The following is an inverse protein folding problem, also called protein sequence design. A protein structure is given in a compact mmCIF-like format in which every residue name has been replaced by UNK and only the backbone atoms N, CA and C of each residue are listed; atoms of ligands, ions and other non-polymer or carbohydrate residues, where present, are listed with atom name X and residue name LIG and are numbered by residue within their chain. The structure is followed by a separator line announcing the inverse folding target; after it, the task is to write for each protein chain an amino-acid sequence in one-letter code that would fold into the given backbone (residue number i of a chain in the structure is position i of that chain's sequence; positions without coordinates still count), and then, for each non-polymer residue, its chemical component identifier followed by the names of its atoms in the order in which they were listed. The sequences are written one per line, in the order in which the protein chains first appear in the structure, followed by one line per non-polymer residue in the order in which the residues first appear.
data_IF_171341065731
#
_entry.id   IF_171341065731
#
_cell.length_a   1.000
_cell.length_b   1.000
_cell.length_c   1.000
_cell.angle_alpha   90.00
_cell.angle_beta   90.00
_cell.angle_gamma   90.00
#
_symmetry.space_group_name_H-M   'P 1'
#
loop_
_entity.id
_entity.type
_entity.pdbx_description
1 polymer ?
#
# COMPACT_ATOMS: atom_id res chain seq x y z
N UNK A 1 10.19 -4.94 -14.58
CA UNK A 1 9.16 -4.56 -15.30
C UNK A 1 9.32 -3.40 -15.37
N UNK A 2 8.68 -2.21 -16.64
CA UNK A 2 9.31 -1.36 -16.91
C UNK A 2 8.64 -0.02 -16.28
N UNK A 3 8.67 1.39 -15.87
CA UNK A 3 8.31 2.57 -15.26
C UNK A 3 7.38 2.41 -16.12
N UNK A 4 6.97 2.36 -17.43
CA UNK A 4 5.91 2.31 -18.17
C UNK A 4 4.44 1.87 -17.36
N UNK A 5 4.92 0.73 -16.89
CA UNK A 5 3.87 -0.06 -15.64
C UNK A 5 3.53 0.66 -14.81
N UNK A 6 4.28 1.60 -14.23
CA UNK A 6 3.86 2.45 -12.93
C UNK A 6 3.43 3.77 -13.33
N UNK A 7 3.42 4.12 -14.43
CA UNK A 7 2.76 5.24 -15.06
C UNK A 7 1.28 4.53 -15.38
N UNK A 8 1.12 3.84 -15.69
CA UNK A 8 0.01 2.96 -16.36
C UNK A 8 -1.17 3.27 -14.82
N UNK A 9 -0.42 2.81 -14.14
CA UNK A 9 -0.83 2.40 -12.66
C UNK A 9 -1.53 3.73 -12.48
N UNK A 10 -1.17 5.05 -12.05
CA UNK A 10 -0.84 6.37 -11.99
C UNK A 10 -1.84 7.22 -12.64
N UNK A 11 -1.68 6.69 -13.97
CA UNK A 11 -3.11 6.90 -15.01
C UNK A 11 -4.14 6.55 -14.91
N UNK A 12 -4.46 5.03 -14.49
CA UNK A 12 -5.74 4.39 -14.13
C UNK A 12 -6.16 4.78 -12.60
N UNK A 13 -5.41 5.14 -11.79
CA UNK A 13 -5.77 5.72 -10.32
C UNK A 13 -6.32 6.85 -10.55
N UNK A 14 -6.22 8.10 -11.78
CA UNK A 14 -6.50 8.98 -11.63
C UNK A 14 -7.32 9.16 -12.31
N UNK A 15 -8.13 8.39 -13.53
CA UNK A 15 -9.09 8.27 -14.51
C UNK A 15 -9.82 7.22 -14.27
N UNK A 16 -9.74 6.24 -13.74
CA UNK A 16 -11.05 5.28 -13.71
C UNK A 16 -12.08 5.50 -13.01
N UNK A 17 -13.11 5.45 -12.97
CA UNK A 17 -13.96 5.66 -11.94
C UNK A 17 -13.74 4.20 -10.79
N UNK A 18 -13.99 4.78 -9.44
CA UNK A 18 -13.21 3.47 -8.34
C UNK A 18 -14.71 3.05 -7.75
N UNK A 19 -15.12 1.89 -7.42
CA UNK A 19 -16.56 1.43 -7.24
C UNK A 19 -16.29 1.56 -6.03
N UNK A 20 -17.50 2.18 -4.71
CA UNK A 20 -16.81 2.49 -3.56
C UNK A 20 -18.84 1.96 -3.21
N UNK A 21 -17.89 1.02 -1.79
CA UNK A 21 -19.28 0.01 -1.32
C UNK A 21 -19.51 0.60 -0.03
N UNK A 22 -20.51 0.91 0.13
CA UNK A 22 -21.10 1.31 1.66
C UNK A 22 -21.36 0.15 2.68
N UNK A 23 -20.63 0.22 4.01
CA UNK A 23 -20.87 -1.24 5.28
C UNK A 23 -22.28 -1.78 5.10
N UNK A 24 -22.45 -2.59 4.65
CA UNK A 24 -24.18 -3.15 4.88
C UNK A 24 -24.22 -2.86 6.74
N UNK A 25 -25.65 -2.48 7.16
CA UNK A 25 -26.17 -2.85 8.25
C UNK A 25 -25.93 -4.24 8.86
N UNK A 26 -25.81 -5.02 7.96
CA UNK A 26 -25.82 -6.64 8.97
C UNK A 26 -24.49 -6.99 8.79
N UNK A 27 -23.57 -5.84 8.28
CA UNK A 27 -21.93 -6.61 8.83
C UNK A 27 -21.52 -5.02 8.55
N UNK A 28 -21.35 -4.28 9.78
CA UNK A 28 -20.87 -2.92 9.49
C UNK A 28 -19.61 -2.73 9.13
N UNK A 29 -18.52 -4.05 9.47
CA UNK A 29 -17.38 -4.31 9.75
C UNK A 29 -16.58 -3.56 8.06
N UNK A 30 -15.58 -2.68 8.46
CA UNK A 30 -15.04 -2.02 7.61
C UNK A 30 -13.05 -2.23 7.86
N UNK A 31 -12.73 -2.26 7.15
CA UNK A 31 -10.89 -2.35 6.62
C UNK A 31 -10.57 -1.50 5.82
N UNK A 32 -9.17 -1.21 6.10
CA UNK A 32 -8.19 -0.58 4.58
C UNK A 32 -7.03 -0.97 4.78
N UNK A 33 -6.97 -1.05 3.62
CA UNK A 33 -4.66 -1.58 3.27
C UNK A 33 -4.18 -1.58 2.27
N UNK A 34 -2.74 -1.31 2.54
CA UNK A 34 -1.93 -0.19 1.74
C UNK A 34 -0.97 -1.13 0.83
N UNK A 35 -0.94 -0.94 -0.41
CA UNK A 35 0.03 -1.29 -1.63
C UNK A 35 0.67 0.12 -1.51
N UNK A 36 2.40 -0.18 -0.63
CA UNK A 36 3.34 0.39 -1.17
C UNK A 36 3.88 0.15 -1.89
N UNK A 37 4.22 0.93 -3.21
CA UNK A 37 5.45 0.41 -4.31
C UNK A 37 6.14 1.70 -4.63
N UNK A 38 7.25 1.14 -5.12
CA UNK A 38 8.13 2.10 -5.28
C UNK A 38 9.19 1.59 -6.35
N UNK A 39 10.23 2.41 -6.56
CA UNK A 39 10.55 2.29 -8.18
C UNK A 39 12.23 2.19 -7.23
N UNK A 40 12.77 1.05 -7.45
CA UNK A 40 14.23 0.63 -6.43
C UNK A 40 15.04 0.56 -7.76
N UNK A 41 16.13 1.98 -7.86
CA UNK A 41 16.53 2.15 -9.03
C UNK A 41 17.71 0.75 -8.94
N UNK A 42 18.83 0.07 -10.07
CA UNK A 42 19.39 -0.68 -10.07
C UNK A 42 20.58 -0.60 -10.39
N UNK A 43 20.93 0.83 -10.06
CA UNK A 43 21.95 1.75 -9.04
C UNK A 43 21.92 2.75 -8.44
N UNK A 44 23.12 2.74 -6.97
CA UNK A 44 23.01 4.25 -6.41
C UNK A 44 23.18 5.57 -6.78
N UNK A 45 21.56 5.39 -7.23
CA UNK A 45 21.64 6.89 -8.53
C UNK A 45 21.40 8.08 -6.83
N UNK A 46 22.08 8.79 -7.29
CA UNK A 46 22.68 10.26 -6.66
C UNK A 46 21.48 11.42 -6.80
N UNK A 47 21.37 11.69 -5.60
CA UNK A 47 19.98 12.95 -5.30
C UNK A 47 18.93 13.34 -6.63
N UNK A 48 17.95 12.56 -6.25
CA UNK A 48 16.59 12.96 -6.86
C UNK A 48 15.98 14.29 -6.73
N UNK A 49 15.53 15.07 -6.80
CA UNK A 49 15.31 16.43 -6.71
C UNK A 49 13.47 16.42 -6.11
N UNK A 50 13.31 16.84 -4.99
CA UNK A 50 11.74 16.90 -4.41
C UNK A 50 10.65 16.73 -6.03
N UNK A 51 9.98 16.18 -6.01
CA UNK A 51 9.18 16.55 -6.73
C UNK A 51 7.51 15.82 -6.28
N UNK A 52 6.48 17.04 -6.32
CA UNK A 52 5.09 16.59 -5.91
C UNK A 52 4.05 15.88 -6.51
N UNK A 53 4.80 15.77 -7.35
CA UNK A 53 3.65 14.76 -8.11
C UNK A 53 4.21 13.56 -8.98
N UNK A 54 3.54 12.42 -8.94
CA UNK A 54 3.76 11.30 -9.63
C UNK A 54 4.35 11.39 -10.96
N UNK A 55 3.83 12.22 -11.86
CA UNK A 55 4.12 12.47 -12.85
C UNK A 55 5.66 13.06 -13.54
N UNK A 56 5.66 13.93 -12.21
CA UNK A 56 7.45 14.22 -12.09
C UNK A 56 8.42 13.36 -11.70
N UNK A 57 8.03 12.66 -10.26
CA UNK A 57 9.04 11.67 -10.21
C UNK A 57 9.06 10.88 -11.57
N UNK A 58 8.28 10.54 -12.24
CA UNK A 58 7.97 9.15 -13.21
C UNK A 58 8.94 9.65 -14.38
N UNK A 59 9.01 11.02 -14.67
CA UNK A 59 9.66 12.14 -15.62
C UNK A 59 11.42 11.66 -15.34
N UNK A 60 11.47 12.41 -13.91
CA UNK A 60 13.32 12.03 -13.36
C UNK A 60 13.89 10.17 -13.76
N UNK A 61 12.67 9.59 -13.26
CA UNK A 61 13.25 7.84 -13.46
C UNK A 61 12.94 7.74 -14.82
N UNK A 62 12.85 8.14 -15.86
CA UNK A 62 12.16 7.90 -17.10
C UNK A 62 14.01 6.99 -17.51
N UNK A 63 15.18 7.46 -17.32
CA UNK A 63 16.26 6.60 -18.31
C UNK A 63 16.89 6.17 -17.25
N UNK A 64 16.52 6.06 -15.96
CA UNK A 64 17.06 5.12 -14.73
C UNK A 64 16.72 4.32 -14.78
N UNK A 65 17.64 2.89 -14.96
CA UNK A 65 17.12 1.68 -15.04
C UNK A 65 16.49 1.00 -13.61
N UNK A 66 15.96 0.01 -13.16
CA UNK A 66 15.32 -0.27 -12.07
C UNK A 66 14.51 -1.02 -12.19
N UNK A 67 13.63 -1.38 -10.83
CA UNK A 67 12.36 -2.14 -11.33
C UNK A 67 11.24 -1.80 -9.84
N UNK A 68 10.05 -1.93 -10.80
CA UNK A 68 9.12 -1.49 -9.39
C UNK A 68 9.28 -2.88 -8.58
N UNK A 69 9.00 -2.47 -6.85
CA UNK A 69 8.75 -3.37 -6.01
C UNK A 69 7.46 -2.67 -5.50
N UNK A 70 6.63 -3.87 -4.31
CA UNK A 70 6.09 -3.44 -3.50
C UNK A 70 6.02 -4.24 -2.49
N UNK A 71 5.76 -3.64 -1.33
CA UNK A 71 5.77 -3.96 0.12
C UNK A 71 4.94 -4.64 0.58
N UNK A 72 5.12 -6.06 1.33
CA UNK A 72 4.45 -6.79 1.94
C UNK A 72 4.33 -7.21 3.61
N UNK A 73 3.60 -7.44 4.41
CA UNK A 73 3.94 -7.95 5.86
C UNK A 73 3.91 -9.29 5.51
N UNK A 74 4.18 -9.72 6.53
CA UNK A 74 3.94 -11.56 7.23
C UNK A 74 3.42 -11.22 8.21
N UNK A 75 2.09 -11.59 8.65
CA UNK A 75 1.17 -11.39 9.43
C UNK A 75 2.05 -12.53 11.00
N UNK A 76 2.14 -11.90 12.17
CA UNK A 76 2.30 -12.77 12.91
C UNK A 76 1.53 -13.85 13.34
N UNK A 77 1.96 -14.63 13.73
CA UNK A 77 0.88 -16.06 14.31
C UNK A 77 0.43 -15.93 15.54
N UNK A 78 -0.39 -15.66 15.63
CA UNK A 78 -1.88 -15.62 17.09
C UNK A 78 -3.00 -17.14 17.00
N UNK A 79 -3.36 -17.50 17.79
CA UNK A 79 -4.04 -18.59 18.05
C UNK A 79 -5.72 -17.78 17.85
N UNK A 80 -6.20 -18.70 16.71
CA UNK A 80 -7.39 -18.12 16.71
C UNK A 80 -7.37 -16.92 15.33
N UNK A 81 -6.55 -16.53 14.89
CA UNK A 81 -6.21 -15.74 13.66
C UNK A 81 -6.18 -17.40 12.53
N UNK A 82 -7.53 -16.55 11.65
CA UNK A 82 -7.62 -17.44 10.25
C UNK A 82 -5.94 -17.06 9.61
N UNK A 83 -5.35 -16.00 9.75
CA UNK A 83 -4.59 -15.33 8.35
C UNK A 83 -3.47 -15.03 9.30
N UNK A 84 -3.31 -16.16 10.43
CA UNK A 84 -2.09 -15.70 10.81
C UNK A 84 -0.19 -16.55 9.62
N UNK A 85 0.06 -15.84 9.97
CA UNK A 85 1.65 -16.15 9.29
C UNK A 85 1.55 -15.98 7.79
N UNK A 86 0.22 -15.15 7.17
CA UNK A 86 0.08 -15.26 5.88
C UNK A 86 0.90 -13.57 5.36
N UNK A 87 0.87 -13.71 3.91
CA UNK A 87 1.64 -12.75 2.89
C UNK A 87 0.77 -11.56 3.05
N UNK A 88 0.37 -10.16 3.50
CA UNK A 88 -0.60 -9.47 3.43
C UNK A 88 0.23 -8.11 3.06
N UNK A 89 -1.22 -7.05 2.52
CA UNK A 89 -0.28 -5.64 2.58
C UNK A 89 -0.97 -5.26 3.79
N UNK A 90 -0.24 -4.48 4.40
CA UNK A 90 -0.68 -3.71 6.09
C UNK A 90 -2.07 -2.84 6.01
N UNK A 91 -2.11 -2.65 6.92
CA UNK A 91 -3.74 -1.99 7.27
C UNK A 91 -4.54 -3.58 8.05
N UNK A 92 -5.43 -2.76 8.30
CA UNK A 92 -6.59 -3.38 8.91
C UNK A 92 -7.70 -2.75 9.45
N UNK A 93 -8.76 -2.86 10.16
CA UNK A 93 -10.29 -2.28 10.45
C UNK A 93 -10.41 -0.78 11.17
N UNK A 94 -10.99 -0.44 10.60
CA UNK A 94 -11.48 1.12 11.01
C UNK A 94 -12.19 1.44 12.13
N UNK A 95 -11.23 1.96 13.04
CA UNK A 95 -11.96 2.73 13.98
C UNK A 95 -12.48 3.58 14.35
N UNK A 96 -13.45 3.93 15.80
CA UNK A 96 -14.17 4.61 15.77
C UNK A 96 -14.09 6.56 15.39
N UNK A 97 -12.09 6.47 15.44
CA UNK A 97 -11.92 8.02 15.45
C UNK A 97 -11.38 7.88 14.12
N UNK A 98 -11.10 6.98 13.13
CA UNK A 98 -11.20 7.30 11.96
C UNK A 98 -11.98 8.41 11.25
N UNK A 99 -11.80 9.59 10.65
CA UNK A 99 -12.89 10.12 9.74
C UNK A 99 -12.63 9.19 8.58
N UNK A 100 -11.65 8.91 8.17
CA UNK A 100 -11.40 8.71 6.46
C UNK A 100 -11.02 7.29 6.52
N UNK A 101 -11.47 6.26 5.51
CA UNK A 101 -10.81 5.01 5.35
C UNK A 101 -9.44 5.28 5.09
N UNK A 102 -8.68 6.67 4.16
CA UNK A 102 -7.39 6.38 4.40
C UNK A 102 -6.68 6.75 5.75
N UNK A 103 -7.47 7.32 6.63
CA UNK A 103 -6.88 7.92 7.94
C UNK A 103 -6.59 6.19 8.27
N UNK A 104 -7.65 5.54 8.36
CA UNK A 104 -7.60 4.14 8.83
C UNK A 104 -6.29 3.55 8.11
N UNK A 105 -5.97 3.32 7.04
CA UNK A 105 -4.67 3.02 6.40
C UNK A 105 -3.48 3.65 6.82
N UNK A 106 -3.32 5.00 7.12
CA UNK A 106 -2.04 4.99 7.67
C UNK A 106 -1.80 5.15 8.59
N UNK A 107 -2.96 5.00 10.17
CA UNK A 107 -2.47 4.83 11.33
C UNK A 107 -2.40 3.59 11.45
N UNK A 108 -2.94 2.12 10.51
CA UNK A 108 -2.84 0.80 10.64
C UNK A 108 -1.24 0.75 10.17
N UNK A 109 -0.86 1.04 8.76
CA UNK A 109 0.95 1.42 8.59
C UNK A 109 1.65 1.50 9.62
N UNK A 110 1.09 3.03 10.17
CA UNK A 110 1.90 3.33 11.13
C UNK A 110 2.38 2.56 12.36
N UNK A 111 1.09 1.78 12.67
CA UNK A 111 1.45 1.04 13.83
C UNK A 111 1.76 -0.16 13.73
N UNK A 112 1.25 -0.55 12.44
CA UNK A 112 2.32 -2.06 12.16
C UNK A 112 3.75 -2.27 11.85
N UNK A 113 4.29 -1.03 10.93
CA UNK A 113 5.52 -1.04 10.84
C UNK A 113 6.25 0.42 10.72
N UNK A 114 5.54 1.58 11.32
CA UNK A 114 6.07 2.37 11.59
C UNK A 114 6.41 3.08 10.57
N UNK A 115 6.00 3.11 9.74
CA UNK A 115 6.16 4.21 8.68
C UNK A 115 4.69 5.17 8.42
N UNK A 116 5.31 6.14 8.85
CA UNK A 116 4.27 7.73 8.35
C UNK A 116 3.70 7.95 6.69
N UNK A 117 2.71 7.55 6.43
CA UNK A 117 1.91 7.84 4.90
C UNK A 117 1.76 9.20 5.27
N UNK A 118 1.69 10.07 6.11
CA UNK A 118 1.69 11.39 6.14
C UNK A 118 3.01 12.11 5.66
N UNK A 119 4.07 11.33 5.87
CA UNK A 119 5.37 12.51 5.43
C UNK A 119 5.46 12.36 3.76
N UNK A 120 5.02 13.78 3.13
CA UNK A 120 5.19 14.05 1.87
C UNK A 120 6.42 13.62 1.01
N UNK A 121 7.25 13.85 1.99
CA UNK A 121 8.92 13.73 1.30
C UNK A 121 9.18 12.25 0.99
N UNK A 122 8.46 11.53 2.18
CA UNK A 122 8.47 9.98 1.86
C UNK A 122 7.97 9.37 0.74
N UNK A 123 6.47 9.51 1.10
CA UNK A 123 5.07 9.08 0.78
C UNK A 123 4.55 9.42 -0.25
N UNK A 124 3.60 9.29 -1.48
CA UNK A 124 2.85 10.40 -2.51
C UNK A 124 1.80 9.68 -2.36
N UNK A 125 0.13 10.04 -2.15
CA UNK A 125 -0.71 9.01 -2.32
C UNK A 125 -0.88 9.35 -3.50
N UNK A 126 -0.98 7.76 -4.61
CA UNK A 126 -1.77 7.53 -5.95
C UNK A 126 -2.68 7.10 -6.13
N UNK A 127 -3.64 7.00 -5.32
CA UNK A 127 -5.30 6.90 -5.18
C UNK A 127 -5.68 5.44 -4.41
N UNK A 128 -7.05 5.24 -5.01
CA UNK A 128 -7.87 4.43 -4.14
C UNK A 128 -8.33 3.02 -5.51
N UNK A 129 -8.32 1.86 -5.23
CA UNK A 129 -8.47 0.90 -6.24
C UNK A 129 -10.34 0.33 -5.49
N UNK A 130 -10.92 -0.37 -6.07
CA UNK A 130 -12.43 -0.97 -6.13
C UNK A 130 -12.41 -1.48 -4.64
N UNK A 131 -13.37 -0.74 -3.78
CA UNK A 131 -13.59 -1.25 -2.69
C UNK A 131 -14.11 -3.06 -2.76
N UNK A 132 -13.88 -3.83 -1.91
CA UNK A 132 -14.36 -5.47 -1.79
C UNK A 132 -14.79 -5.65 -0.97
N UNK A 133 -15.79 -6.59 -1.23
CA UNK A 133 -17.03 -6.80 -0.03
C UNK A 133 -16.33 -8.56 0.14
N UNK A 134 -15.24 -8.82 1.43
CA UNK A 134 -15.09 -10.12 1.97
C UNK A 134 -16.36 -10.83 2.57
N UNK A 135 -17.03 -11.70 1.64
CA UNK A 135 -17.99 -12.46 2.47
C UNK A 135 -18.12 -13.88 2.38
N UNK A 136 -17.41 -14.06 3.95
CA UNK A 136 -16.87 -15.70 4.64
C UNK A 136 -17.68 -15.98 5.68
N UNK A 137 -17.97 -16.86 6.04
CA UNK A 137 -18.71 -17.54 7.16
C UNK A 137 -17.86 -17.28 8.12
N UNK A 138 -16.56 -17.47 8.13
CA UNK A 138 -15.80 -16.26 9.45
C UNK A 138 -15.91 -14.66 9.24
N UNK A 139 -16.07 -14.21 7.92
CA UNK A 139 -15.61 -12.56 7.86
C UNK A 139 -16.49 -12.45 7.16
N UNK A 140 -17.31 -10.93 7.79
CA UNK A 140 -18.36 -9.97 6.56
C UNK A 140 -18.05 -8.76 6.95
N UNK A 141 -17.09 -8.22 5.99
CA UNK A 141 -16.61 -7.07 5.92
C UNK A 141 -16.40 -6.18 4.55
N UNK A 142 -16.45 -4.83 4.26
CA UNK A 142 -15.55 -3.88 3.42
C UNK A 142 -14.38 -3.97 3.76
N UNK A 143 -13.46 -4.13 2.28
CA UNK A 143 -11.99 -4.00 2.23
C UNK A 143 -11.43 -2.74 1.29
N UNK A 144 -11.11 -1.90 1.63
CA UNK A 144 -10.85 -0.45 1.27
C UNK A 144 -9.23 -0.42 0.65
N UNK A 145 -9.06 -0.62 -0.17
CA UNK A 145 -7.66 -0.95 -0.76
C UNK A 145 -6.77 0.62 -1.68
N UNK A 146 -5.94 0.90 -0.81
CA UNK A 146 -5.22 2.47 -0.73
C UNK A 146 -3.60 2.01 -1.68
N UNK A 147 -3.08 2.59 -2.51
CA UNK A 147 -1.91 2.95 -3.16
C UNK A 147 -0.97 3.69 -2.80
N UNK A 148 -0.08 3.96 -2.26
CA UNK A 148 0.59 4.56 -1.81
C UNK A 148 2.39 4.56 -2.69
N UNK A 149 2.89 5.71 -2.76
CA UNK A 149 4.56 5.61 -3.54
C UNK A 149 5.23 5.97 -2.72
N UNK A 150 6.27 5.06 -2.45
CA UNK A 150 7.48 5.15 -1.75
C UNK A 150 8.35 6.42 -2.70
N UNK A 151 8.72 7.70 -2.63
CA UNK A 151 9.52 8.15 -3.56
C UNK A 151 11.07 7.85 -3.34
N UNK A 152 11.32 7.36 -2.56
CA UNK A 152 12.97 7.59 -1.92
C UNK A 152 13.24 5.69 -2.14
N UNK A 153 14.48 5.37 -2.33
CA UNK A 153 14.85 3.95 -3.24
C UNK A 153 15.09 3.46 -2.09
N UNK A 154 15.06 3.92 -0.72
CA UNK A 154 15.64 2.95 0.83
C UNK A 154 14.52 3.34 1.33
N UNK A 155 13.99 2.29 1.70
CA UNK A 155 12.75 2.21 2.85
C UNK A 155 13.17 2.60 4.34
N UNK A 156 12.81 4.00 4.68
CA UNK A 156 12.64 4.29 5.94
C UNK A 156 13.09 3.21 7.64
N UNK A 157 13.66 3.25 8.50
CA UNK A 157 13.89 2.32 9.31
C UNK A 157 12.35 2.21 9.93
N UNK A 158 11.69 0.77 9.92
CA UNK A 158 10.76 0.04 10.17
C UNK A 158 10.98 -0.24 11.71
N UNK A 159 9.50 0.20 12.14
CA UNK A 159 9.29 -0.43 13.93
C UNK A 159 8.23 -1.24 13.76
N UNK A 160 8.79 -2.44 13.60
CA UNK A 160 7.54 -3.79 13.58
C UNK A 160 6.54 -3.34 14.84
N UNK A 161 5.31 -3.69 15.30
CA UNK A 161 4.50 -4.16 16.44
C UNK A 161 4.37 -5.75 16.11
N UNK A 162 5.98 -6.57 16.60
CA UNK A 162 6.09 -7.60 16.77
C UNK A 162 4.46 -8.91 17.00
N UNK A 163 3.79 -8.26 17.60
CA UNK A 163 2.24 -8.94 17.76
C UNK A 163 1.66 -9.09 16.46
N UNK A 164 1.57 -8.37 15.81
CA UNK A 164 0.47 -8.30 14.40
C UNK A 164 1.48 -8.12 13.52
N UNK A 165 2.90 -8.16 13.33
CA UNK A 165 3.84 -8.07 12.32
C UNK A 165 5.30 -8.62 12.49
N UNK A 166 5.05 -10.29 11.76
CA UNK A 166 6.37 -11.14 12.25
C UNK A 166 7.14 -10.19 11.04
N UNK A 167 7.44 -10.15 10.29
CA UNK A 167 7.90 -10.01 8.98
C UNK A 167 8.22 -9.04 8.04
N UNK A 168 8.67 -7.92 7.42
CA UNK A 168 8.16 -7.07 6.59
C UNK A 168 9.57 -7.21 5.27
N UNK A 169 9.14 -7.27 3.90
CA UNK A 169 9.49 -7.81 2.69
C UNK A 169 8.90 -7.00 1.45
N UNK A 170 9.86 -6.47 0.67
CA UNK A 170 9.96 -6.08 -0.88
C UNK A 170 10.08 -7.02 -1.76
N UNK A 171 9.34 -7.36 -3.02
CA UNK A 171 9.17 -8.29 -4.17
C UNK A 171 9.20 -7.49 -5.13
N UNK A 172 9.94 -7.82 -6.08
CA UNK A 172 9.57 -7.31 -7.34
C UNK A 172 8.63 -7.60 -8.26
N UNK A 173 7.67 -6.65 -8.62
CA UNK A 173 6.70 -7.12 -9.44
C UNK A 173 6.86 -7.53 -11.00
N UNK A 174 6.20 -8.81 -11.06
CA UNK A 174 6.53 -9.27 -12.24
C UNK A 174 5.15 -9.43 -12.97
N UNK A 175 4.64 -8.85 -13.69
CA UNK A 175 3.61 -8.72 -14.83
C UNK A 175 3.66 -9.83 -15.77
N UNK A 176 3.07 -10.80 -15.23
CA UNK A 176 2.90 -11.72 -16.29
C UNK A 176 2.21 -11.61 -17.57
N UNK A 177 2.65 -11.97 -18.91
CA UNK A 177 2.38 -11.09 -20.17
C UNK A 177 0.48 -12.12 -20.04
N UNK A 178 0.24 -11.35 -19.97
CA UNK A 178 -1.60 -11.66 -20.02
C UNK A 178 -1.56 -11.53 -21.65
#
# INVERSE_FOLDING_TARGET
MSLQNLRNLCDNLQTSPVVSIDSPPSYPRRAAVVAIVRWHPEQDTLSLEPADTSMALLQQWQDIPGHLEMLYIQRAKRPGDVWSGQVAFPGGKSEPQDTTDVETAAREVLEEIGLDLNDKQQFLYLGKLDDHQILTAKQQMVVVPFVFLQRTPVTPPLALQASEVANVFCKRVIVGKS
#
